data_IF_958227177318
#
_entry.id   IF_958227177318
#
_cell.length_a   1.000
_cell.length_b   1.000
_cell.length_c   1.000
_cell.angle_alpha   90.00
_cell.angle_beta   90.00
_cell.angle_gamma   90.00
#
_symmetry.space_group_name_H-M   'P 1'
#
loop_
_entity.id
_entity.type
_entity.pdbx_description
1 polymer ?
#
# COMPACT_ATOMS: atom_id res chain seq x y z
N UNK A 1 2.39 16.26 -17.72
CA UNK A 1 2.84 16.88 -16.02
C UNK A 1 4.28 17.34 -15.92
N UNK A 2 5.39 16.69 -16.71
CA UNK A 2 6.73 17.19 -16.71
C UNK A 2 6.59 18.71 -17.82
N UNK A 3 6.52 18.38 -18.55
CA UNK A 3 6.29 19.34 -19.59
C UNK A 3 5.33 20.51 -19.16
N UNK A 4 4.26 20.62 -18.29
CA UNK A 4 3.51 21.43 -17.83
C UNK A 4 4.08 22.03 -16.70
N UNK A 5 5.06 20.89 -15.80
CA UNK A 5 6.10 22.08 -14.99
C UNK A 5 7.54 22.77 -15.20
N UNK A 6 7.33 22.46 -16.74
CA UNK A 6 9.29 23.01 -17.39
C UNK A 6 10.19 21.99 -17.05
N UNK A 7 10.07 20.99 -16.55
CA UNK A 7 11.41 20.35 -15.80
C UNK A 7 11.42 19.06 -17.18
N UNK A 8 12.84 18.93 -16.98
CA UNK A 8 13.47 17.63 -17.55
C UNK A 8 13.58 16.45 -16.41
N UNK A 9 13.81 15.40 -17.06
CA UNK A 9 13.78 14.20 -15.84
C UNK A 9 15.59 14.35 -14.86
N UNK A 10 16.53 15.23 -15.66
CA UNK A 10 17.69 15.42 -14.70
C UNK A 10 17.67 16.43 -14.29
N UNK A 11 16.02 17.18 -13.68
CA UNK A 11 15.94 17.85 -12.30
C UNK A 11 15.32 17.29 -11.47
N UNK A 12 14.88 15.63 -11.65
CA UNK A 12 14.34 15.33 -10.61
C UNK A 12 15.63 14.33 -9.50
N UNK A 13 14.92 14.96 -8.16
CA UNK A 13 15.78 14.65 -7.11
C UNK A 13 15.73 13.43 -6.43
N UNK A 14 14.68 12.92 -7.05
CA UNK A 14 14.01 11.22 -6.84
C UNK A 14 12.55 10.56 -7.52
N UNK A 15 12.60 9.51 -7.33
CA UNK A 15 11.15 8.97 -8.51
C UNK A 15 10.65 8.26 -7.21
N UNK A 16 9.24 8.29 -7.20
CA UNK A 16 8.67 7.50 -6.45
C UNK A 16 7.86 6.67 -7.08
N UNK A 17 7.40 5.36 -6.58
CA UNK A 17 6.24 4.80 -6.91
C UNK A 17 5.47 3.88 -6.13
N UNK A 18 4.35 3.25 -6.70
CA UNK A 18 3.43 2.49 -4.97
C UNK A 18 4.37 1.13 -5.58
N UNK A 19 5.40 0.93 -4.49
CA UNK A 19 5.28 -0.42 -4.01
C UNK A 19 4.41 -1.48 -3.94
N UNK A 20 3.33 -1.48 -3.44
CA UNK A 20 2.75 -2.38 -3.22
C UNK A 20 2.05 -2.34 -1.42
N UNK A 21 1.11 -3.52 -1.01
CA UNK A 21 0.62 -4.55 -2.01
C UNK A 21 -0.31 -3.81 -2.89
N UNK A 22 -0.98 -4.88 -3.83
CA UNK A 22 -1.54 -4.48 -4.50
C UNK A 22 -1.79 -5.53 -5.95
N UNK A 23 -2.15 -5.27 -6.95
CA UNK A 23 -2.14 -6.20 -8.37
C UNK A 23 -1.00 -6.29 -9.19
N UNK A 24 -0.88 -7.30 -9.02
CA UNK A 24 0.53 -7.95 -9.46
C UNK A 24 1.54 -7.51 -11.02
N UNK A 25 0.37 -6.97 -11.81
CA UNK A 25 1.06 -6.69 -13.23
C UNK A 25 1.10 -5.10 -12.76
N UNK A 26 0.29 -4.63 -12.22
CA UNK A 26 0.10 -2.86 -12.12
C UNK A 26 1.81 -2.57 -10.82
N UNK A 27 2.17 -3.37 -10.17
CA UNK A 27 3.14 -3.44 -9.67
C UNK A 27 4.03 -3.48 -10.03
N UNK A 28 4.34 -4.76 -10.96
CA UNK A 28 5.60 -4.69 -11.86
C UNK A 28 5.34 -3.27 -12.64
N UNK A 29 4.66 -2.80 -13.15
CA UNK A 29 4.52 -2.17 -14.42
C UNK A 29 5.45 -0.61 -13.71
N UNK A 30 4.53 -0.34 -12.17
CA UNK A 30 4.99 0.50 -11.54
C UNK A 30 6.38 0.83 -11.07
N UNK A 31 6.64 -0.35 -10.52
CA UNK A 31 8.56 -0.33 -10.64
C UNK A 31 9.32 -0.42 -11.71
N UNK A 32 9.25 -0.82 -13.00
CA UNK A 32 9.91 -0.93 -14.24
C UNK A 32 9.86 0.13 -14.90
N UNK A 33 8.76 1.16 -14.62
CA UNK A 33 8.55 2.64 -15.29
C UNK A 33 9.14 3.35 -14.56
N UNK A 34 9.14 3.32 -12.95
CA UNK A 34 10.17 4.03 -12.20
C UNK A 34 11.47 3.77 -12.52
N UNK A 35 11.97 2.52 -12.70
CA UNK A 35 13.46 2.09 -12.81
C UNK A 35 13.82 2.34 -13.86
N UNK A 36 12.81 2.34 -15.03
CA UNK A 36 13.28 3.18 -17.01
C UNK A 36 13.38 4.49 -16.51
N UNK A 37 12.84 5.09 -16.04
CA UNK A 37 12.89 6.85 -15.95
C UNK A 37 14.19 6.96 -14.95
N UNK A 38 14.98 6.13 -14.19
CA UNK A 38 16.02 6.50 -13.15
C UNK A 38 16.86 6.30 -13.62
N UNK A 39 17.25 5.24 -14.49
CA UNK A 39 18.58 4.61 -14.81
C UNK A 39 18.96 5.25 -15.89
N UNK A 40 18.49 6.50 -16.38
CA UNK A 40 19.70 7.58 -17.04
C UNK A 40 20.19 8.45 -16.69
N UNK A 41 19.62 8.59 -15.30
CA UNK A 41 20.74 10.02 -14.76
C UNK A 41 21.16 9.25 -13.14
N UNK A 42 20.71 8.30 -12.87
CA UNK A 42 21.01 7.39 -11.48
C UNK A 42 20.33 7.96 -10.53
N UNK A 43 18.72 8.75 -10.55
CA UNK A 43 17.85 9.42 -9.94
C UNK A 43 17.40 8.00 -8.86
N UNK A 44 17.89 8.45 -7.28
CA UNK A 44 17.42 7.94 -6.72
C UNK A 44 15.72 7.15 -6.49
N UNK A 45 15.15 6.34 -6.20
CA UNK A 45 13.41 5.82 -6.26
C UNK A 45 13.52 5.65 -4.64
N UNK A 46 12.15 5.71 -4.71
CA UNK A 46 11.45 5.57 -2.81
C UNK A 46 10.20 4.86 -3.03
N UNK A 47 10.49 3.99 -2.91
CA UNK A 47 8.88 2.81 -2.61
C UNK A 47 8.32 2.71 -1.81
N UNK A 48 6.65 3.38 -1.67
CA UNK A 48 5.68 3.79 -0.99
C UNK A 48 4.81 2.85 -0.87
N UNK A 49 4.46 2.32 -0.17
CA UNK A 49 3.16 0.79 0.48
C UNK A 49 1.80 1.36 -0.09
N UNK A 50 1.15 0.94 -0.83
CA UNK A 50 -0.37 1.00 -0.81
C UNK A 50 -0.93 1.20 0.52
N UNK A 51 -0.68 0.63 1.62
CA UNK A 51 -1.36 0.48 2.80
C UNK A 51 -0.66 1.63 3.53
N UNK A 52 0.22 2.45 3.60
CA UNK A 52 1.19 3.67 4.16
C UNK A 52 0.57 4.50 3.27
N UNK A 53 0.14 4.56 1.98
CA UNK A 53 -0.50 6.27 1.39
C UNK A 53 -1.95 6.13 2.07
N UNK A 54 -2.68 5.12 1.84
CA UNK A 54 -4.00 5.10 2.29
C UNK A 54 -4.31 5.54 3.98
N UNK A 55 -3.35 5.06 4.60
CA UNK A 55 -3.10 5.72 5.96
C UNK A 55 -2.84 7.15 5.97
N UNK A 56 -1.93 7.62 5.26
CA UNK A 56 -1.53 8.97 5.37
C UNK A 56 -2.79 10.19 4.90
N UNK A 57 -3.53 9.39 4.06
CA UNK A 57 -4.65 10.59 2.74
C UNK A 57 -5.95 9.93 4.07
N UNK A 58 -5.96 9.38 4.94
CA UNK A 58 -6.64 8.86 6.23
C UNK A 58 -6.75 9.88 7.00
N UNK A 59 -5.44 10.65 7.59
CA UNK A 59 -5.19 11.78 7.99
C UNK A 59 -4.54 11.57 9.69
N UNK A 60 -3.88 12.53 10.07
CA UNK A 60 -3.43 12.01 11.17
C UNK A 60 -4.04 11.35 12.56
N UNK A 61 -2.72 10.65 13.19
CA UNK A 61 -3.17 9.59 14.16
C UNK A 61 -3.44 7.94 14.06
N UNK A 62 -4.09 7.52 14.55
CA UNK A 62 -4.24 6.05 14.52
C UNK A 62 -4.67 5.37 13.35
N UNK A 63 -4.21 4.82 12.62
CA UNK A 63 -4.89 4.35 11.26
C UNK A 63 -4.97 2.63 11.06
N UNK A 64 -5.76 1.97 10.66
CA UNK A 64 -5.86 0.91 10.19
C UNK A 64 -6.18 0.51 8.65
N UNK A 65 -5.28 0.37 7.93
CA UNK A 65 -5.57 0.40 6.53
C UNK A 65 -5.72 -0.93 5.88
N UNK A 66 -7.12 -1.47 5.41
CA UNK A 66 -7.20 -2.22 4.98
C UNK A 66 -7.84 -2.18 3.70
N UNK A 67 -6.99 -3.24 2.89
CA UNK A 67 -7.39 -3.15 1.04
C UNK A 67 -7.33 -4.44 0.86
N UNK A 68 -8.86 -5.00 0.01
CA UNK A 68 -8.82 -6.09 -0.74
C UNK A 68 -7.94 -7.10 -1.13
N UNK A 69 -7.43 -7.95 -1.12
CA UNK A 69 -6.14 -8.74 -1.56
C UNK A 69 -7.07 -10.18 -2.40
N UNK A 70 -8.01 -9.62 -2.62
CA UNK A 70 -9.17 -11.18 -3.29
C UNK A 70 -8.80 -12.65 -2.46
N UNK A 71 -9.35 -13.20 -3.36
CA UNK A 71 -9.53 -14.78 -2.14
C UNK A 71 -10.03 -14.82 -0.79
N UNK A 72 -10.95 -13.81 -0.96
CA UNK A 72 -11.42 -14.19 0.83
C UNK A 72 -10.42 -13.51 1.52
N UNK A 73 -9.33 -12.43 1.18
CA UNK A 73 -8.34 -11.92 2.18
C UNK A 73 -8.26 -10.37 1.91
N UNK A 74 -7.75 -9.97 3.08
CA UNK A 74 -7.39 -8.61 3.09
C UNK A 74 -6.35 -8.49 3.22
N UNK A 75 -5.45 -7.41 2.83
CA UNK A 75 -4.06 -6.65 3.43
C UNK A 75 -4.76 -5.68 4.29
N UNK A 76 -3.73 -5.32 5.47
CA UNK A 76 -4.28 -4.65 6.74
C UNK A 76 -2.88 -4.19 6.89
N UNK A 77 -2.66 -3.20 7.55
CA UNK A 77 -1.71 -2.54 8.29
C UNK A 77 -2.05 -1.74 9.11
N UNK A 78 -1.54 -1.41 10.61
CA UNK A 78 -1.80 -0.32 11.31
C UNK A 78 -0.87 0.64 11.59
N UNK A 79 -1.25 2.04 11.37
CA UNK A 79 -0.50 2.94 11.35
C UNK A 79 -0.53 3.81 12.41
N UNK A 80 0.81 4.87 12.67
CA UNK A 80 0.51 5.89 13.68
C UNK A 80 1.18 6.93 12.79
N UNK A 81 0.40 7.91 12.32
CA UNK A 81 0.06 8.67 11.49
C UNK A 81 0.51 10.09 11.68
N UNK A 82 1.62 11.16 11.22
CA UNK A 82 1.90 12.52 11.58
C UNK A 82 1.87 13.12 10.13
N UNK A 83 1.04 13.72 9.71
CA UNK A 83 0.80 14.71 8.33
C UNK A 83 1.59 13.40 6.97
N UNK A 84 2.33 13.81 6.28
CA UNK A 84 3.23 12.47 5.94
C UNK A 84 4.32 11.51 6.35
N UNK A 85 4.24 11.22 7.26
CA UNK A 85 5.13 10.49 8.08
C UNK A 85 4.34 9.77 8.73
N UNK A 86 4.30 8.31 8.62
CA UNK A 86 3.56 6.81 8.55
C UNK A 86 4.55 6.00 9.22
N UNK A 87 4.52 5.39 10.41
CA UNK A 87 4.97 4.41 11.28
C UNK A 87 4.30 3.53 11.34
N UNK A 88 4.68 1.94 10.71
CA UNK A 88 4.01 0.48 11.17
C UNK A 88 4.86 -0.34 12.22
N UNK A 89 4.13 0.21 13.75
CA UNK A 89 4.54 -0.73 14.72
C UNK A 89 5.17 -2.28 14.72
N UNK A 90 4.08 -2.52 13.27
CA UNK A 90 4.46 -4.14 13.24
C UNK A 90 4.83 -4.30 11.81
N UNK A 91 3.79 -5.17 11.47
CA UNK A 91 4.23 -5.63 9.46
C UNK A 91 2.69 -5.41 9.23
N UNK A 92 2.63 -5.62 7.59
CA UNK A 92 1.85 -5.58 6.67
C UNK A 92 1.56 -6.94 6.71
N UNK A 93 -0.03 -7.57 6.67
CA UNK A 93 -0.35 -8.71 6.83
C UNK A 93 -1.53 -9.11 5.69
N UNK A 94 -1.53 -10.33 5.20
CA UNK A 94 -2.67 -11.08 4.50
C UNK A 94 -3.25 -12.29 5.48
N UNK A 95 -4.65 -11.81 5.74
CA UNK A 95 -5.63 -12.63 6.69
C UNK A 95 -6.70 -11.88 6.43
N UNK A 96 -7.69 -13.55 6.42
CA UNK A 96 -8.93 -13.33 6.29
C UNK A 96 -9.63 -12.26 6.69
N UNK A 97 -10.74 -11.26 6.74
CA UNK A 97 -11.47 -10.63 7.79
C UNK A 97 -11.41 -11.43 8.76
N UNK A 98 -12.39 -12.63 9.14
CA UNK A 98 -12.52 -13.10 10.73
C UNK A 98 -10.92 -13.23 11.89
N UNK A 99 -9.94 -13.43 10.77
CA UNK A 99 -8.46 -13.84 12.08
C UNK A 99 -8.19 -12.15 11.80
N UNK A 100 -8.16 -11.19 11.28
CA UNK A 100 -7.97 -10.27 11.60
C UNK A 100 -7.77 -9.42 12.62
N UNK A 101 -6.86 -9.66 13.21
CA UNK A 101 -6.49 -8.71 14.93
C UNK A 101 -6.87 -7.33 14.99
N UNK A 102 -7.55 -6.55 15.40
CA UNK A 102 -7.76 -5.35 15.26
C UNK A 102 -6.84 -4.98 16.43
N UNK A 103 -6.59 -3.72 16.17
CA UNK A 103 -5.80 -2.92 17.36
C UNK A 103 -6.55 -2.26 18.72
N UNK A 104 -6.37 -2.86 19.36
CA UNK A 104 -6.94 -2.28 21.40
C UNK A 104 -6.88 -0.88 21.36
N UNK A 105 -7.97 -0.68 21.59
CA UNK A 105 -7.57 1.01 21.81
C UNK A 105 -8.97 1.63 21.16
N UNK A 106 -9.41 2.50 21.76
CA UNK A 106 -10.23 4.10 21.01
C UNK A 106 -9.32 4.86 20.47
N UNK A 107 -9.72 5.72 19.45
CA UNK A 107 -9.53 6.36 18.41
C UNK A 107 -8.99 6.31 17.06
N UNK A 108 -9.34 5.05 16.52
CA UNK A 108 -8.92 4.71 15.28
C UNK A 108 -9.61 4.71 14.27
N UNK A 109 -8.89 5.21 12.99
CA UNK A 109 -9.75 4.92 12.09
C UNK A 109 -9.73 4.18 10.80
N UNK A 110 -10.56 3.31 10.38
CA UNK A 110 -10.50 2.26 9.60
C UNK A 110 -10.62 2.80 8.22
N UNK A 111 -9.74 2.59 7.66
CA UNK A 111 -9.73 2.49 5.87
C UNK A 111 -9.46 1.71 4.81
N UNK A 112 -10.10 1.77 3.87
CA UNK A 112 -10.18 1.27 2.66
C UNK A 112 -11.39 0.44 2.24
N UNK A 113 -11.00 0.13 0.90
CA UNK A 113 -11.52 -0.83 0.17
C UNK A 113 -12.17 -2.40 0.81
N UNK A 114 -11.43 -2.71 1.41
CA UNK A 114 -11.33 -4.05 2.41
C UNK A 114 -12.37 -3.66 3.33
N UNK A 115 -13.12 -2.30 3.62
CA UNK A 115 -14.44 -2.58 4.05
C UNK A 115 -15.89 -2.75 3.48
N UNK A 116 -15.35 -2.04 2.07
CA UNK A 116 -16.69 -2.51 1.30
C UNK A 116 -16.39 -3.50 0.33
N UNK A 117 -15.51 -4.49 0.35
CA UNK A 117 -15.29 -6.12 0.10
C UNK A 117 -15.76 -6.98 0.51
N UNK A 118 -15.76 -6.37 2.24
CA UNK A 118 -16.43 -7.29 3.48
C UNK A 118 -16.83 -6.81 4.76
N UNK A 119 -18.04 -7.11 4.30
CA UNK A 119 -18.85 -6.45 5.32
C UNK A 119 -19.16 -6.90 6.53
N UNK A 120 -18.08 -7.90 6.88
CA UNK A 120 -17.94 -8.52 8.34
C UNK A 120 -17.06 -7.33 9.02
N UNK A 121 -15.88 -7.11 8.37
CA UNK A 121 -15.37 -6.06 8.51
C UNK A 121 -15.60 -4.40 9.44
N UNK A 122 -16.57 -4.33 8.31
CA UNK A 122 -17.58 -3.15 9.25
C UNK A 122 -18.12 -3.28 10.51
N UNK A 123 -18.81 -4.19 10.26
CA UNK A 123 -19.43 -4.59 11.61
C UNK A 123 -18.37 -5.55 13.39
N UNK A 124 -17.48 -5.10 12.68
CA UNK A 124 -16.12 -5.86 14.01
C UNK A 124 -15.80 -4.23 13.95
N UNK A 125 -15.19 -3.24 13.23
CA UNK A 125 -14.66 -1.75 13.38
C UNK A 125 -15.84 -1.00 13.66
N UNK A 126 -17.18 -1.17 13.69
CA UNK A 126 -18.25 -0.21 14.29
C UNK A 126 -18.09 -0.83 16.20
N UNK A 127 -17.48 -2.37 16.06
CA UNK A 127 -18.28 -2.96 17.60
C UNK A 127 -16.89 -2.20 18.49
N UNK A 128 -15.80 -1.75 17.70
CA UNK A 128 -14.93 -1.28 18.69
C UNK A 128 -14.65 0.53 18.49
N UNK A 129 -15.69 0.74 18.18
CA UNK A 129 -16.27 2.45 17.86
C UNK A 129 -14.78 3.13 17.12
N UNK A 130 -14.36 2.58 15.95
CA UNK A 130 -13.47 2.76 14.96
C UNK A 130 -14.28 4.05 13.80
N UNK A 131 -13.63 5.35 13.48
CA UNK A 131 -14.16 6.05 12.35
C UNK A 131 -13.94 5.13 11.14
N UNK A 132 -14.78 4.83 10.38
CA UNK A 132 -14.98 4.68 9.06
C UNK A 132 -14.78 5.33 8.04
N UNK A 133 -13.80 5.09 6.69
CA UNK A 133 -13.45 5.86 5.21
C UNK A 133 -13.09 4.58 4.34
N UNK A 134 -14.09 3.92 3.69
CA UNK A 134 -14.12 3.07 2.76
C UNK A 134 -13.78 3.54 1.79
N UNK A 135 -14.05 4.66 1.22
CA UNK A 135 -13.63 5.39 0.15
C UNK A 135 -12.40 6.22 0.16
N UNK A 136 -11.48 5.58 0.88
CA UNK A 136 -9.78 6.22 0.63
C UNK A 136 -9.35 4.71 -0.29
N UNK A 137 -8.44 5.31 -1.13
CA UNK A 137 -7.36 4.27 -1.91
C UNK A 137 -5.77 5.06 -2.45
N UNK A 138 -5.09 4.56 -2.84
CA UNK A 138 -3.62 4.85 -2.77
C UNK A 138 -4.20 5.90 -4.33
N UNK A 139 -3.19 7.33 -3.70
CA UNK A 139 -3.30 8.25 -4.79
C UNK A 139 -1.79 8.78 -4.79
N UNK A 140 -1.63 9.38 -6.68
CA UNK A 140 -0.07 9.18 -6.76
C UNK A 140 0.95 10.56 -5.84
N UNK A 141 -0.28 11.63 -5.40
CA UNK A 141 0.05 13.01 -4.83
C UNK A 141 0.29 12.49 -3.11
N UNK A 142 -0.16 11.38 -2.91
CA UNK A 142 -0.03 11.26 -1.09
C UNK A 142 1.37 10.41 -1.90
N UNK A 143 1.28 9.64 -2.63
CA UNK A 143 2.70 8.71 -3.14
C UNK A 143 4.12 9.73 -2.87
N UNK A 144 3.45 11.28 -3.72
CA UNK A 144 5.07 12.47 -3.65
C UNK A 144 5.18 12.71 -2.71
N UNK A 145 4.28 13.11 -1.72
CA UNK A 145 3.98 13.78 -0.56
C UNK A 145 5.10 12.80 0.63
N UNK A 146 4.58 11.89 0.70
CA UNK A 146 5.54 10.67 1.82
C UNK A 146 6.87 10.63 1.14
N UNK A 147 7.19 10.24 -0.31
CA UNK A 147 8.51 10.21 -0.75
C UNK A 147 9.19 12.02 -0.71
N UNK A 148 8.71 12.87 -0.54
CA UNK A 148 9.29 14.24 -0.54
C UNK A 148 9.86 14.40 0.88
N UNK A 149 9.23 13.92 1.85
CA UNK A 149 9.92 13.70 3.16
C UNK A 149 10.98 12.75 3.17
N UNK A 150 11.37 11.53 2.49
CA UNK A 150 11.73 10.30 3.01
C UNK A 150 13.33 10.94 1.90
N UNK A 151 13.02 11.44 0.80
CA UNK A 151 13.77 11.97 -0.23
C UNK A 151 14.72 13.14 0.78
N UNK A 152 14.28 13.82 1.52
CA UNK A 152 14.54 14.92 2.44
C UNK A 152 15.53 14.30 3.75
N UNK A 153 15.49 13.13 3.75
CA UNK A 153 16.35 12.12 4.98
C UNK A 153 16.97 11.70 4.02
N UNK A 154 17.24 10.90 2.99
CA UNK A 154 18.15 10.42 1.98
C UNK A 154 17.51 9.08 1.95
N UNK A 155 16.73 8.96 1.87
CA UNK A 155 15.84 7.53 1.29
C UNK A 155 15.87 6.73 1.02
N UNK A 156 16.18 7.41 -0.63
CA UNK A 156 16.35 6.75 -1.74
C UNK A 156 17.08 5.36 -1.77
N UNK A 157 16.64 4.59 -2.61
CA UNK A 157 17.13 3.72 -3.18
C UNK A 157 17.54 3.17 -4.03
N UNK A 158 18.81 2.63 -4.88
CA UNK A 158 19.59 1.97 -5.96
C UNK A 158 18.01 1.59 -7.25
N UNK A 159 18.20 2.43 -8.46
CA UNK A 159 17.38 1.67 -9.54
C UNK A 159 17.00 0.33 -9.52
N UNK A 160 18.33 -0.41 -9.56
CA UNK A 160 18.47 -1.80 -9.78
C UNK A 160 17.74 -2.61 -8.22
N UNK A 161 18.12 -1.77 -7.51
CA UNK A 161 17.10 -2.43 -5.91
C UNK A 161 15.79 -2.28 -5.77
N UNK A 162 15.31 -1.61 -6.48
CA UNK A 162 14.07 -1.54 -6.68
C UNK A 162 12.76 -2.46 -7.02
N UNK A 163 11.91 -3.30 -5.81
CA UNK A 163 10.91 -4.41 -6.30
C UNK A 163 9.66 -3.94 -5.88
N UNK A 164 8.79 -4.50 -6.18
CA UNK A 164 7.61 -4.60 -5.57
C UNK A 164 7.22 -5.71 -4.16
N UNK A 165 6.53 -5.10 -3.68
CA UNK A 165 6.86 -5.41 -1.96
C UNK A 165 5.37 -6.90 -2.01
N UNK A 166 5.92 -7.92 -2.13
CA UNK A 166 5.22 -9.27 -2.18
C UNK A 166 4.52 -9.49 -0.57
N UNK A 167 3.37 -9.38 -0.35
CA UNK A 167 3.03 -9.72 1.02
C UNK A 167 2.70 -11.35 1.30
N UNK A 168 1.98 -11.49 -0.15
CA UNK A 168 1.67 -12.98 -0.17
C UNK A 168 2.72 -14.16 -0.68
N UNK A 169 3.08 -15.12 -0.06
CA UNK A 169 4.08 -16.32 -0.33
C UNK A 169 3.20 -17.77 -1.55
N UNK A 170 2.07 -17.31 -1.78
CA UNK A 170 0.65 -18.42 -2.65
C UNK A 170 0.30 -16.96 -3.42
N UNK A 171 0.76 -17.08 -4.50
CA UNK A 171 -0.21 -15.82 -5.52
C UNK A 171 -1.27 -17.15 -6.48
N UNK A 172 -1.10 -18.26 -6.32
CA UNK A 172 -1.99 -19.15 -6.92
C UNK A 172 -2.29 -20.61 -6.28
N UNK A 173 -3.40 -20.98 -6.60
CA UNK A 173 -3.33 -22.15 -5.62
C UNK A 173 -2.90 -23.50 -6.88
N UNK A 174 -2.20 -24.38 -6.67
CA UNK A 174 -1.58 -25.75 -7.46
C UNK A 174 -3.22 -26.14 -7.95
N UNK A 175 -2.77 -26.69 -8.93
CA UNK A 175 -3.40 -27.29 -10.21
C UNK A 175 -3.96 -28.64 -9.35
N UNK A 176 -3.65 -29.46 -8.03
CA UNK A 176 -4.07 -30.58 -7.10
C UNK A 176 -5.02 -29.48 -5.72
N UNK A 177 -4.34 -28.61 -5.71
CA UNK A 177 -5.26 -27.71 -4.45
C UNK A 177 -6.50 -27.09 -5.56
N UNK A 178 -6.92 -26.93 -6.30
CA UNK A 178 -7.90 -26.66 -7.04
C UNK A 178 -8.84 -27.47 -7.44
N UNK A 179 -8.24 -28.55 -7.79
CA UNK A 179 -9.45 -29.60 -7.51
C UNK A 179 -9.89 -31.07 -6.86
N UNK A 180 -9.12 -30.49 -5.48
CA UNK A 180 -9.73 -31.57 -3.70
C UNK A 180 -10.72 -29.53 -3.36
N UNK A 181 -10.92 -28.47 -4.30
CA UNK A 181 -11.90 -27.90 -3.22
C UNK A 181 -13.05 -27.74 -4.78
N UNK A 182 -13.38 -28.84 -5.90
CA UNK A 182 -13.98 -28.78 -6.53
C UNK A 182 -13.99 -27.77 -7.86
N UNK A 183 -12.80 -27.50 -7.95
CA UNK A 183 -12.50 -26.86 -9.16
C UNK A 183 -12.39 -27.59 -10.51
N UNK A 184 -12.81 -27.28 -12.22
CA UNK A 184 -12.20 -27.45 -13.32
C UNK A 184 -10.87 -27.23 -13.39
N UNK A 185 -10.19 -28.00 -13.87
CA UNK A 185 -8.50 -28.28 -14.39
C UNK A 185 -8.68 -26.83 -15.37
#
# INVERSE_FOLDING_TARGET
LMLEAGLGFAQLDAIAFGAGPGAFTGLRVACGAAQGLAVVHDTPLLPVTSLETMAVLAGSGKVLALLDARMGEVYAGAYLVDGFDAVLPGQIRVVTPAELVLPDAQGWTACGNGLTAYPMLVERTVAVNMVLRPDILPLAATVAGIAALRAARGEGIDPALAAPLYIRDKVAKTVAERLNEGGKA
#
